data_IF_278956046872
#
_entry.id   IF_278956046872
#
_cell.length_a   1.000
_cell.length_b   1.000
_cell.length_c   1.000
_cell.angle_alpha   90.00
_cell.angle_beta   90.00
_cell.angle_gamma   90.00
#
_symmetry.space_group_name_H-M   'P 1'
#
loop_
_entity.id
_entity.type
_entity.pdbx_description
1 polymer ?
#
# COMPACT_ATOMS: atom_id res chain seq x y z
N UNK A 1 -21.76 -4.47 19.41
CA UNK A 1 -20.78 -5.00 20.39
C UNK A 1 -20.46 -6.42 19.69
N UNK A 2 -20.68 -6.53 18.83
CA UNK A 2 -20.24 -8.19 18.59
C UNK A 2 -19.88 -8.53 16.75
N UNK A 3 -19.96 -7.41 15.98
CA UNK A 3 -19.35 -7.30 14.59
C UNK A 3 -18.14 -7.31 14.68
N UNK A 4 -16.82 -6.56 14.64
CA UNK A 4 -15.91 -5.98 14.37
C UNK A 4 -14.72 -7.05 14.54
N UNK A 5 -14.55 -8.47 15.28
CA UNK A 5 -13.27 -9.46 15.57
C UNK A 5 -13.04 -9.82 14.07
N UNK A 6 -12.98 -9.61 12.83
CA UNK A 6 -11.79 -10.24 12.32
C UNK A 6 -10.76 -8.96 11.84
N UNK A 7 -10.80 -7.99 12.53
CA UNK A 7 -10.09 -6.71 12.48
C UNK A 7 -8.75 -7.29 13.30
N UNK A 8 -7.63 -7.75 13.04
CA UNK A 8 -6.61 -7.37 13.55
C UNK A 8 -6.48 -6.97 15.05
N UNK A 9 -5.81 -7.78 15.86
CA UNK A 9 -5.48 -7.43 17.25
C UNK A 9 -4.67 -6.46 17.68
N UNK A 10 -5.64 -5.80 18.00
CA UNK A 10 -4.88 -4.13 18.64
C UNK A 10 -3.45 -4.25 19.29
N UNK A 11 -3.61 -5.49 19.95
CA UNK A 11 -1.98 -5.42 20.27
C UNK A 11 -0.81 -5.65 19.59
N UNK A 12 -0.81 -6.00 18.36
CA UNK A 12 -0.12 -6.57 17.25
C UNK A 12 0.84 -4.63 16.46
N UNK A 13 0.10 -3.75 16.30
CA UNK A 13 0.17 -2.57 15.82
C UNK A 13 -0.33 -1.48 16.47
N UNK A 14 0.16 -0.38 16.42
CA UNK A 14 -0.09 0.70 16.12
C UNK A 14 -0.73 2.11 15.00
N UNK A 15 -1.21 2.87 14.86
CA UNK A 15 -1.31 3.10 14.02
C UNK A 15 -1.35 5.05 14.48
N UNK A 16 -0.39 6.08 13.69
CA UNK A 16 -0.08 7.22 14.12
C UNK A 16 -0.95 7.96 12.47
N UNK A 17 -1.76 8.78 12.96
CA UNK A 17 -2.49 9.41 11.87
C UNK A 17 -1.95 10.73 11.91
N UNK A 18 -1.85 11.32 10.20
CA UNK A 18 -1.06 12.60 9.96
C UNK A 18 -1.80 13.40 9.53
N UNK A 19 -1.83 14.87 10.01
CA UNK A 19 -2.67 15.84 9.14
C UNK A 19 -2.07 15.69 7.49
N UNK A 20 -2.71 16.36 6.69
CA UNK A 20 -2.57 16.23 5.34
C UNK A 20 -0.79 16.97 5.13
N UNK A 21 -0.60 18.19 5.64
CA UNK A 21 0.60 19.39 5.64
C UNK A 21 1.74 18.67 6.20
N UNK A 22 1.23 18.23 7.07
CA UNK A 22 2.72 17.33 7.83
C UNK A 22 2.73 15.81 7.11
N UNK A 23 2.16 15.19 6.42
CA UNK A 23 2.28 13.93 5.50
C UNK A 23 3.19 14.66 3.93
N UNK A 24 3.16 15.38 3.74
CA UNK A 24 4.49 16.27 2.54
C UNK A 24 5.48 15.93 3.44
N UNK A 25 5.30 16.67 4.63
CA UNK A 25 6.82 16.96 5.24
C UNK A 25 7.43 15.97 5.90
N UNK A 26 6.55 14.98 6.43
CA UNK A 26 7.23 13.83 6.77
C UNK A 26 7.96 12.84 5.37
N UNK A 27 6.94 12.57 4.34
CA UNK A 27 7.30 12.17 2.87
C UNK A 27 8.78 12.25 2.25
N UNK A 28 8.89 13.80 2.08
CA UNK A 28 10.00 14.54 2.06
C UNK A 28 11.23 14.29 2.84
N UNK A 29 10.96 14.06 4.19
CA UNK A 29 12.26 13.77 4.73
C UNK A 29 12.56 12.41 4.54
N UNK A 30 11.50 11.30 4.71
CA UNK A 30 11.95 9.87 4.66
C UNK A 30 12.31 9.07 3.06
N UNK A 31 11.66 9.58 2.42
CA UNK A 31 11.83 9.56 0.77
C UNK A 31 12.20 10.84 0.23
N UNK A 32 13.30 11.65 0.37
CA UNK A 32 13.09 12.95 -0.92
C UNK A 32 13.32 12.60 -2.34
N UNK A 33 12.37 13.21 -2.91
CA UNK A 33 12.12 13.37 -4.13
C UNK A 33 11.00 12.23 -5.18
N UNK A 34 10.68 11.11 -4.16
CA UNK A 34 9.69 9.98 -4.21
C UNK A 34 8.51 10.48 -5.34
N UNK A 35 7.85 11.77 -4.39
CA UNK A 35 6.34 12.15 -5.14
C UNK A 35 6.79 12.52 -6.42
N UNK A 36 7.71 13.28 -6.23
CA UNK A 36 8.25 14.22 -8.01
C UNK A 36 8.26 12.99 -9.05
N UNK A 37 9.26 11.93 -9.11
CA UNK A 37 10.01 10.91 -9.54
C UNK A 37 8.49 9.63 -10.05
N UNK A 38 7.71 9.73 -8.78
CA UNK A 38 6.01 8.99 -9.07
C UNK A 38 5.08 9.56 -9.34
N UNK A 39 5.66 11.58 -10.09
CA UNK A 39 4.14 12.12 -10.76
C UNK A 39 3.09 11.92 -9.76
N UNK A 40 3.26 12.14 -7.95
CA UNK A 40 2.09 11.49 -7.31
C UNK A 40 2.12 13.37 -6.13
N UNK A 41 1.18 13.41 -5.97
CA UNK A 41 0.73 14.33 -5.12
C UNK A 41 0.24 13.66 -3.80
N UNK A 42 0.19 14.42 -2.32
CA UNK A 42 -0.66 13.30 -1.40
C UNK A 42 -1.89 13.96 -1.43
N UNK A 43 -2.89 12.95 -1.72
CA UNK A 43 -4.27 13.27 -1.93
C UNK A 43 -5.41 13.77 -0.55
N UNK A 44 -4.45 12.90 0.55
CA UNK A 44 -5.57 13.17 1.83
C UNK A 44 -6.63 12.29 1.94
N UNK A 45 -7.33 12.20 2.71
CA UNK A 45 -8.70 11.29 3.29
C UNK A 45 -9.62 12.08 4.29
N UNK A 46 -10.72 12.01 4.58
CA UNK A 46 -11.13 12.74 6.07
C UNK A 46 -11.47 11.02 6.92
N UNK A 47 -11.34 11.99 7.82
CA UNK A 47 -11.50 10.45 9.08
C UNK A 47 -11.88 11.01 10.06
N UNK A 48 -13.03 10.67 10.80
CA UNK A 48 -13.82 10.72 11.84
C UNK A 48 -12.29 10.76 13.28
N UNK A 49 -12.56 11.23 14.00
CA UNK A 49 -11.63 11.51 15.46
C UNK A 49 -12.66 12.01 16.49
N UNK A 50 -13.57 10.86 17.14
CA UNK A 50 -14.27 11.48 18.15
C UNK A 50 -15.55 12.44 17.29
N UNK A 51 -16.00 13.67 17.54
CA UNK A 51 -16.67 14.67 16.80
C UNK A 51 -15.73 15.29 16.04
N UNK A 52 -14.19 15.29 15.53
CA UNK A 52 -13.26 15.81 14.93
C UNK A 52 -13.55 15.24 13.34
N UNK A 53 -13.40 16.51 12.55
CA UNK A 53 -12.81 15.44 11.18
C UNK A 53 -11.15 15.67 10.61
N UNK A 54 -10.96 15.03 10.45
CA UNK A 54 -9.51 15.31 9.95
C UNK A 54 -9.27 14.86 8.67
N UNK A 55 -8.62 15.52 8.20
CA UNK A 55 -7.91 15.48 6.85
C UNK A 55 -6.48 15.01 6.87
N UNK A 56 -6.55 13.67 6.60
CA UNK A 56 -5.25 12.26 7.32
C UNK A 56 -4.41 12.30 5.80
N UNK A 57 -3.90 12.77 5.48
CA UNK A 57 -2.20 12.19 4.64
C UNK A 57 -1.74 11.36 4.91
N UNK A 58 -1.52 10.48 5.53
CA UNK A 58 -0.63 9.93 5.58
C UNK A 58 -0.83 8.91 7.08
N UNK A 59 -0.48 7.58 6.94
CA UNK A 59 -0.25 6.32 8.71
C UNK A 59 0.81 6.28 8.94
N UNK A 60 0.98 6.44 9.90
CA UNK A 60 2.82 5.74 10.18
C UNK A 60 1.90 4.36 11.18
N UNK A 61 2.36 2.98 10.72
CA UNK A 61 1.83 1.84 10.95
C UNK A 61 3.19 1.48 11.84
N UNK A 62 3.23 1.05 12.93
CA UNK A 62 4.33 0.64 13.66
C UNK A 62 3.49 -0.73 14.41
N UNK A 63 4.46 -1.94 13.88
CA UNK A 63 4.20 -3.77 14.40
C UNK A 63 5.05 -3.45 15.33
N UNK A 64 4.14 -3.94 16.41
CA UNK A 64 4.95 -4.55 17.58
C UNK A 64 5.63 -6.18 17.39
N UNK A 65 4.19 -6.81 17.51
CA UNK A 65 4.58 -8.32 16.86
C UNK A 65 3.93 -8.40 14.91
N UNK A 66 4.30 -9.64 14.89
CA UNK A 66 3.92 -10.06 13.28
C UNK A 66 2.46 -9.74 13.50
N UNK A 67 1.68 -8.77 12.59
CA UNK A 67 0.69 -8.24 12.18
C UNK A 67 0.13 -8.58 10.77
N UNK A 68 -0.97 -9.16 10.35
CA UNK A 68 -1.39 -8.87 8.80
C UNK A 68 -2.59 -8.42 8.75
N UNK A 69 -3.29 -7.79 7.78
CA UNK A 69 -4.25 -7.00 7.51
C UNK A 69 -5.28 -8.39 6.81
N UNK A 70 -6.55 -8.23 6.95
CA UNK A 70 -7.41 -9.38 5.83
C UNK A 70 -7.43 -8.29 4.53
N UNK A 71 -7.47 -9.45 3.52
CA UNK A 71 -7.89 -8.69 1.83
C UNK A 71 -8.80 -7.90 1.99
N UNK A 72 -8.36 -6.85 1.46
CA UNK A 72 -9.18 -5.80 1.17
C UNK A 72 -8.75 -4.80 0.22
N UNK A 73 -9.78 -3.87 -0.14
CA UNK A 73 -9.49 -2.82 -1.24
C UNK A 73 -10.24 -1.53 -1.21
N UNK A 74 -9.00 -0.26 -1.27
CA UNK A 74 -8.97 1.09 -0.82
C UNK A 74 -9.90 1.86 -2.09
N UNK A 75 -10.54 2.59 -1.98
CA UNK A 75 -11.28 3.58 -2.76
C UNK A 75 -9.97 4.72 -3.20
N UNK A 76 -9.22 5.16 -2.48
CA UNK A 76 -8.10 5.48 -2.81
C UNK A 76 -6.55 5.09 -2.85
N UNK A 77 -5.89 5.50 -3.81
CA UNK A 77 -4.40 5.00 -3.96
C UNK A 77 -3.51 5.09 -2.85
N UNK A 78 -2.78 4.06 -2.53
CA UNK A 78 -1.66 4.46 -1.57
C UNK A 78 -0.51 4.25 -1.85
N UNK A 79 0.54 4.66 -1.12
CA UNK A 79 1.97 4.11 -1.58
C UNK A 79 2.40 4.17 -0.09
N UNK A 80 2.76 2.68 -0.08
CA UNK A 80 3.84 1.79 0.89
C UNK A 80 4.98 2.22 0.71
N UNK A 81 5.53 2.56 2.08
CA UNK A 81 6.77 3.09 2.28
C UNK A 81 7.57 2.36 3.60
N UNK A 82 7.92 1.18 3.41
CA UNK A 82 8.79 0.37 5.03
C UNK A 82 9.78 1.57 5.05
N UNK A 83 9.93 1.48 6.46
CA UNK A 83 10.73 2.35 7.07
C UNK A 83 11.89 1.42 7.72
N UNK A 84 11.60 0.77 8.39
CA UNK A 84 12.22 -0.25 9.15
C UNK A 84 11.29 -1.53 8.85
N UNK A 85 12.04 -2.68 9.10
CA UNK A 85 11.65 -4.40 8.67
C UNK A 85 11.06 -4.52 7.19
N UNK A 86 10.91 -5.24 7.06
CA UNK A 86 9.87 -5.96 5.47
C UNK A 86 8.46 -6.14 6.39
N UNK A 87 7.80 -5.99 4.91
CA UNK A 87 6.89 -6.32 4.64
C UNK A 87 6.13 -7.16 3.87
N UNK A 88 5.34 -8.21 3.70
CA UNK A 88 4.81 -8.94 2.47
C UNK A 88 3.54 -8.15 2.57
N UNK A 89 3.62 -7.71 0.81
CA UNK A 89 2.39 -7.20 0.35
C UNK A 89 1.55 -8.70 -0.61
N UNK A 90 0.62 -8.85 -0.64
CA UNK A 90 -0.25 -9.39 -1.68
C UNK A 90 -0.89 -8.61 -2.44
N UNK A 91 -1.24 -8.68 -4.02
CA UNK A 91 -1.86 -7.84 -4.84
C UNK A 91 -2.30 -8.69 -5.71
N UNK A 92 -3.70 -8.89 -6.00
CA UNK A 92 -4.94 -8.91 -7.12
C UNK A 92 -5.99 -8.32 -8.04
N UNK A 93 -5.91 -8.21 -8.74
CA UNK A 93 -6.85 -7.44 -9.74
C UNK A 93 -8.70 -7.60 -9.39
N UNK A 94 -9.23 -6.49 -9.02
CA UNK A 94 -10.61 -6.37 -8.44
C UNK A 94 -11.24 -7.67 -8.93
N UNK A 95 -11.48 -7.64 -10.53
CA UNK A 95 -12.10 -9.18 -10.58
C UNK A 95 -11.59 -10.41 -10.64
N UNK A 96 -10.23 -10.42 -9.62
CA UNK A 96 -9.61 -11.59 -9.59
C UNK A 96 -10.62 -13.04 -8.79
N UNK A 97 -11.32 -11.77 -7.50
CA UNK A 97 -12.35 -12.25 -6.67
C UNK A 97 -13.60 -11.91 -6.86
N UNK A 98 -14.81 -12.59 -7.50
CA UNK A 98 -16.44 -12.63 -7.60
C UNK A 98 -17.10 -12.32 -6.45
N UNK A 99 -16.37 -12.38 -5.41
CA UNK A 99 -17.29 -12.22 -3.94
C UNK A 99 -17.57 -11.67 -3.67
N UNK A 100 -19.04 -11.18 -3.39
CA UNK A 100 -20.09 -9.98 -2.53
C UNK A 100 -19.24 -9.12 -1.45
N UNK A 101 -18.63 -7.93 -1.89
CA UNK A 101 -18.11 -7.23 -1.04
C UNK A 101 -18.78 -6.68 0.44
N UNK A 102 -18.10 -7.42 1.74
CA UNK A 102 -18.60 -6.96 3.14
C UNK A 102 -17.42 -6.12 3.52
N UNK A 103 -18.68 -4.99 3.65
CA UNK A 103 -17.56 -3.61 4.35
C UNK A 103 -18.96 -2.04 3.86
N UNK A 104 -17.85 -0.98 4.44
CA UNK A 104 -18.56 0.46 3.83
C UNK A 104 -18.06 0.85 2.59
N UNK A 105 -18.50 1.90 1.99
CA UNK A 105 -17.87 2.28 0.62
C UNK A 105 -16.86 2.57 0.61
N UNK A 106 -16.09 2.44 1.15
CA UNK A 106 -14.56 3.42 0.91
C UNK A 106 -13.37 2.64 1.59
N UNK A 107 -13.75 0.99 2.02
CA UNK A 107 -12.60 -0.13 2.31
C UNK A 107 -14.02 -1.44 2.36
N UNK A 108 -14.04 -2.61 1.74
CA UNK A 108 -14.32 -3.52 1.88
C UNK A 108 -13.32 -4.71 2.00
N UNK A 109 -13.63 -5.38 3.75
CA UNK A 109 -13.00 -6.51 3.58
C UNK A 109 -13.69 -7.66 2.99
N UNK A 110 -12.46 -8.67 2.72
CA UNK A 110 -13.04 -9.80 2.50
C UNK A 110 -12.71 -10.99 3.44
N UNK A 111 -13.90 -11.81 4.29
CA UNK A 111 -13.54 -12.06 6.00
C UNK A 111 -12.80 -13.96 5.61
N UNK A 112 -13.21 -14.12 4.33
CA UNK A 112 -12.28 -15.50 4.27
C UNK A 112 -11.19 -15.58 3.65
N UNK A 113 -10.77 -14.87 2.56
CA UNK A 113 -9.86 -14.20 1.58
C UNK A 113 -8.40 -14.47 2.40
N UNK A 114 -7.48 -15.68 2.56
CA UNK A 114 -6.22 -15.45 3.06
C UNK A 114 -4.98 -15.83 2.03
N UNK A 115 -4.37 -14.63 1.68
CA UNK A 115 -3.46 -14.81 0.87
C UNK A 115 -2.43 -15.47 1.07
N UNK A 116 -2.06 -15.75 2.47
CA UNK A 116 -0.97 -16.25 2.85
C UNK A 116 -1.02 -18.06 2.79
N UNK A 117 -2.91 -18.24 2.87
CA UNK A 117 -2.92 -19.79 3.10
C UNK A 117 -3.27 -20.44 1.54
N UNK A 118 -3.29 -19.39 0.23
CA UNK A 118 -3.52 -19.72 -0.65
C UNK A 118 -2.10 -20.21 -1.34
N UNK A 119 -1.97 -21.23 -2.43
CA UNK A 119 -0.96 -21.59 -2.80
C UNK A 119 -0.27 -20.90 -4.48
N UNK A 120 0.47 -21.27 -4.79
CA UNK A 120 0.50 -20.04 -6.17
C UNK A 120 -0.38 -20.20 -7.46
N UNK A 121 -1.46 -20.57 -7.29
CA UNK A 121 -3.03 -20.38 -8.16
C UNK A 121 -3.58 -19.79 -7.69
N UNK A 122 -3.82 -18.98 -6.84
CA UNK A 122 -4.46 -18.41 -5.62
C UNK A 122 -5.20 -16.58 -6.82
N UNK A 123 -4.61 -16.38 -7.62
CA UNK A 123 -4.30 -14.80 -8.68
C UNK A 123 -3.64 -13.82 -8.13
N UNK A 124 -2.98 -14.39 -6.56
CA UNK A 124 -2.53 -12.90 -5.80
C UNK A 124 -0.74 -12.80 -6.48
N UNK A 125 -0.45 -12.13 -6.47
CA UNK A 125 0.74 -11.06 -6.36
C UNK A 125 1.55 -11.24 -4.82
N UNK A 126 2.85 -11.57 -4.43
CA UNK A 126 3.08 -11.69 -3.31
C UNK A 126 4.33 -10.62 -3.48
N UNK A 127 4.57 -9.46 -3.07
CA UNK A 127 5.78 -8.95 -3.17
C UNK A 127 6.40 -8.32 -1.71
N UNK A 128 7.38 -8.61 -1.85
CA UNK A 128 8.29 -8.21 -0.29
C UNK A 128 8.80 -6.85 -0.45
N UNK A 129 8.04 -5.82 0.49
CA UNK A 129 8.48 -4.58 0.69
C UNK A 129 9.54 -4.20 1.65
N UNK A 130 10.68 -3.81 1.32
CA UNK A 130 12.21 -3.72 2.60
C UNK A 130 12.40 -2.13 2.22
N UNK A 131 13.34 -1.85 3.13
CA UNK A 131 13.45 -0.26 3.62
C UNK A 131 13.62 0.42 2.17
N UNK A 132 13.81 1.29 1.71
CA UNK A 132 14.14 1.60 0.24
C UNK A 132 13.56 1.46 -1.15
N UNK A 133 12.68 0.38 -0.86
CA UNK A 133 11.40 -0.06 -1.56
C UNK A 133 10.40 0.41 -1.37
N UNK A 134 9.48 1.07 -2.35
CA UNK A 134 7.93 1.34 -1.76
C UNK A 134 6.92 0.58 -2.60
N UNK A 135 5.59 0.44 -2.26
CA UNK A 135 4.82 -0.82 -2.75
C UNK A 135 3.54 0.27 -3.40
N UNK A 136 3.52 0.49 -4.39
CA UNK A 136 2.23 1.15 -4.74
C UNK A 136 0.57 0.65 -4.63
N UNK A 137 0.07 0.39 -4.06
CA UNK A 137 -1.52 0.03 -3.88
C UNK A 137 -2.58 0.61 -4.56
N UNK A 138 -2.85 0.50 -5.99
CA UNK A 138 -3.81 0.81 -6.50
C UNK A 138 -5.33 0.90 -6.46
N UNK A 139 -5.95 1.74 -6.23
CA UNK A 139 -7.53 1.91 -6.11
C UNK A 139 -7.90 0.65 -6.60
N UNK A 140 -8.67 0.41 -5.85
CA UNK A 140 -9.78 -0.73 -5.82
C UNK A 140 -9.10 -2.47 -5.96
N UNK A 141 -8.15 -2.64 -5.82
CA UNK A 141 -6.89 -3.52 -5.91
C UNK A 141 -7.15 -4.10 -5.11
N UNK A 142 -7.08 -5.79 -4.85
CA UNK A 142 -7.49 -5.99 -3.97
C UNK A 142 -5.86 -6.31 -3.15
N UNK A 143 -5.65 -5.96 -1.77
CA UNK A 143 -4.14 -6.43 -0.95
C UNK A 143 -4.22 -6.93 0.53
N UNK A 144 -3.52 -7.48 1.05
CA UNK A 144 -3.22 -7.63 1.89
C UNK A 144 -1.92 -7.28 2.50
N UNK A 145 -2.02 -7.06 3.22
CA UNK A 145 0.11 -6.36 3.95
C UNK A 145 0.17 -7.76 5.34
N UNK A 146 0.94 -8.18 5.44
CA UNK A 146 1.60 -8.69 6.91
C UNK A 146 3.36 -8.17 6.92
N UNK A 147 3.46 -7.79 8.16
CA UNK A 147 4.21 -6.81 8.91
C UNK A 147 4.79 -7.45 9.50
N UNK A 148 6.50 -7.51 9.77
CA UNK A 148 7.53 -8.51 10.60
C UNK A 148 7.22 -6.98 11.88
N UNK A 149 7.87 -8.10 13.09
CA UNK A 149 7.80 -7.54 14.53
C UNK A 149 8.60 -6.64 14.30
N UNK A 150 8.61 -5.55 14.61
CA UNK A 150 9.23 -3.93 15.34
C UNK A 150 9.49 -3.55 13.87
N UNK A 151 8.36 -3.90 12.59
CA UNK A 151 8.34 -3.23 11.17
C UNK A 151 7.81 -1.77 11.71
N UNK A 152 7.87 -0.85 10.82
CA UNK A 152 7.24 0.47 10.59
C UNK A 152 7.33 0.85 9.15
N UNK A 153 6.21 1.87 9.25
CA UNK A 153 6.28 1.91 7.38
C UNK A 153 5.36 3.03 7.51
N UNK A 154 4.97 3.76 6.34
CA UNK A 154 4.47 5.23 5.69
C UNK A 154 3.36 4.68 4.91
N UNK A 155 2.17 4.47 4.86
CA UNK A 155 0.96 4.22 3.95
C UNK A 155 0.54 5.54 3.76
N UNK A 156 0.71 6.26 2.86
CA UNK A 156 0.36 7.52 2.23
C UNK A 156 -0.54 7.39 0.90
N UNK A 157 -1.62 8.35 1.58
CA UNK A 157 -2.43 8.30 0.34
C UNK A 157 -1.83 9.36 -0.13
N UNK A 158 -2.67 8.58 -1.93
CA UNK A 158 -1.94 9.78 -3.40
C UNK A 158 -3.10 10.36 -4.15
N UNK A 159 -3.08 11.14 -5.12
CA UNK A 159 -3.30 11.38 -6.02
C UNK A 159 -1.88 11.41 -7.74
N UNK A 160 -2.57 11.14 -9.11
CA UNK A 160 -2.04 11.99 -9.68
C UNK A 160 -1.80 13.37 -9.82
N UNK A 161 -0.56 13.90 -10.87
CA UNK A 161 -0.42 15.03 -10.65
C UNK A 161 -1.05 15.23 -12.20
N UNK A 162 -2.66 15.84 -12.24
CA UNK A 162 -3.14 16.40 -13.53
C UNK A 162 -2.48 17.48 -14.26
N UNK A 163 -1.02 17.85 -14.23
CA UNK A 163 -0.22 18.78 -15.48
C UNK A 163 0.38 17.88 -16.37
N UNK A 164 -0.07 16.54 -16.17
CA UNK A 164 0.41 16.08 -17.60
C UNK A 164 -0.27 15.93 -18.43
N UNK A 165 -1.64 16.60 -19.54
CA UNK A 165 -2.02 16.98 -20.67
C UNK A 165 -1.61 16.13 -21.64
N UNK A 166 -2.10 14.47 -21.32
CA UNK A 166 -1.80 13.99 -22.66
C UNK A 166 -1.69 12.18 -22.55
N UNK A 167 -2.83 11.46 -22.06
CA UNK A 167 -2.97 10.61 -22.19
C UNK A 167 -2.06 9.73 -21.24
N UNK A 168 -1.68 10.05 -20.06
CA UNK A 168 -1.03 9.53 -18.94
C UNK A 168 -1.45 8.27 -18.41
N UNK A 169 -1.61 7.26 -18.66
CA UNK A 169 -2.43 6.08 -17.40
C UNK A 169 -1.89 6.02 -16.41
N UNK A 170 -2.49 6.23 -15.16
CA UNK A 170 -1.80 5.76 -13.80
C UNK A 170 -0.66 4.44 -14.02
N UNK A 171 0.25 5.24 -13.00
CA UNK A 171 1.83 4.12 -13.57
C UNK A 171 0.87 2.81 -12.78
N UNK A 172 1.07 2.11 -13.36
CA UNK A 172 0.11 0.45 -12.91
C UNK A 172 1.90 -0.20 -12.21
N UNK A 173 1.75 -0.59 -10.71
CA UNK A 173 2.90 -0.90 -10.37
C UNK A 173 3.63 -0.50 -9.31
N UNK A 174 4.85 -1.30 -8.98
CA UNK A 174 5.90 -1.00 -8.01
C UNK A 174 7.12 -0.38 -8.88
N UNK A 175 7.48 0.54 -8.13
CA UNK A 175 8.32 1.37 -8.72
C UNK A 175 9.77 1.68 -8.11
N UNK A 176 10.88 1.17 -8.49
CA UNK A 176 12.42 1.21 -7.71
C UNK A 176 12.78 2.32 -7.78
N UNK A 177 12.73 3.36 -6.37
CA UNK A 177 13.81 4.24 -6.43
C UNK A 177 13.84 4.87 -4.89
N UNK A 178 14.59 4.61 -3.72
CA UNK A 178 15.38 5.44 -3.34
C UNK A 178 16.38 4.72 -2.50
N UNK A 179 17.27 4.12 -3.00
CA UNK A 179 18.35 3.43 -2.54
C UNK A 179 18.65 4.13 -1.40
N UNK A 180 18.67 4.10 -0.09
CA UNK A 180 19.60 4.66 0.75
C UNK A 180 21.20 4.60 0.02
N UNK A 181 22.04 5.73 0.31
CA UNK A 181 23.53 5.67 0.11
C UNK A 181 24.24 4.52 0.38
N UNK A 182 24.50 3.36 -0.73
CA UNK A 182 25.57 2.60 -1.06
C UNK A 182 25.09 0.97 -2.05
N UNK A 183 25.75 0.63 -2.73
CA UNK A 183 25.26 -0.57 -3.08
C UNK A 183 26.02 -1.98 -2.72
N UNK A 184 25.43 -2.90 -2.77
CA UNK A 184 26.34 -4.50 -2.25
C UNK A 184 25.96 -5.02 -3.51
N UNK A 185 27.11 -5.80 -4.45
CA UNK A 185 27.31 -5.88 -6.02
C UNK A 185 26.55 -7.27 -5.80
N UNK A 186 25.62 -7.65 -7.18
CA UNK A 186 24.82 -8.93 -6.86
C UNK A 186 23.92 -8.86 -8.00
N UNK A 187 23.94 -8.90 -9.43
CA UNK A 187 23.24 -8.78 -10.51
C UNK A 187 21.53 -9.27 -10.11
N UNK A 188 20.60 -9.14 -9.73
CA UNK A 188 19.30 -9.63 -10.19
C UNK A 188 18.19 -8.64 -11.49
N UNK A 189 17.68 -9.04 -12.67
CA UNK A 189 17.06 -8.57 -13.24
C UNK A 189 16.22 -7.21 -12.96
N UNK A 190 15.76 -6.32 -13.61
CA UNK A 190 15.16 -4.99 -13.70
C UNK A 190 14.23 -5.10 -13.23
N UNK A 191 13.44 -5.19 -11.59
CA UNK A 191 11.97 -5.00 -11.45
C UNK A 191 11.09 -4.40 -12.12
N UNK A 192 11.37 -3.77 -13.35
CA UNK A 192 10.48 -3.10 -14.45
C UNK A 192 10.03 -3.59 -15.54
N UNK A 193 10.48 -4.52 -15.00
CA UNK A 193 9.99 -6.15 -16.44
C UNK A 193 8.88 -6.68 -15.46
N UNK A 194 8.58 -7.12 -14.35
CA UNK A 194 7.66 -8.05 -13.87
C UNK A 194 6.60 -7.03 -13.25
N UNK A 195 6.46 -5.85 -13.43
CA UNK A 195 5.45 -5.33 -13.02
C UNK A 195 4.60 -4.71 -14.31
N UNK A 196 4.99 -3.87 -15.74
CA UNK A 196 4.86 -4.42 -16.44
C UNK A 196 4.35 -5.42 -17.50
N UNK A 197 4.66 -6.15 -17.06
CA UNK A 197 4.68 -8.06 -18.12
C UNK A 197 2.83 -8.41 -17.44
N UNK A 198 2.77 -8.06 -16.15
CA UNK A 198 1.17 -8.36 -15.94
C UNK A 198 0.05 -8.17 -15.81
N UNK A 199 0.30 -6.26 -16.25
CA UNK A 199 -1.06 -5.99 -16.55
C UNK A 199 -1.16 -5.60 -17.75
N UNK A 200 -0.01 -6.49 -18.85
CA UNK A 200 -0.20 -6.35 -20.03
C UNK A 200 -0.81 -7.50 -20.34
N UNK A 201 -0.54 -8.83 -19.38
CA UNK A 201 -1.36 -10.52 -20.00
C UNK A 201 -2.60 -10.67 -20.11
N UNK A 202 -3.39 -9.39 -19.36
CA UNK A 202 -5.22 -9.78 -19.11
C UNK A 202 -5.78 -9.06 -20.12
N UNK A 203 -5.66 -7.86 -20.67
CA UNK A 203 -6.18 -7.08 -21.52
C UNK A 203 -5.56 -6.96 -23.32
N UNK A 204 -5.11 -8.07 -23.93
CA UNK A 204 -4.54 -8.41 -24.95
C UNK A 204 -5.46 -10.06 -25.10
#
# INVERSE_FOLDING_TARGET
>A
DAALSVGWSRAAYSIVRLAHSESERLINTVAPGLLEKLQLRVSGRDVKAGEELLHVGAEIILSRSMARSGAHYDATPSVLVPIVGERTVWLAPRETFSEAPRGRADSVLHPTLDPAEGGSESGWMRVCAQPGRVVYLPRGEWHSVQSNAGSIAISLSVSMNESGSGDGGIPRGFVDGVAPTRPVAGGWASPDALVRMWYRRKWL
#
